data_IF_384479105095
#
_entry.id   IF_384479105095
#
_cell.length_a   1.000
_cell.length_b   1.000
_cell.length_c   1.000
_cell.angle_alpha   90.00
_cell.angle_beta   90.00
_cell.angle_gamma   90.00
#
_symmetry.space_group_name_H-M   'P 1'
#
loop_
_entity.id
_entity.type
_entity.pdbx_description
1 polymer ?
#
# COMPACT_ATOMS: atom_id res chain seq x y z
N UNK A 1 0.12 -19.75 -2.21
CA UNK A 1 1.19 -18.68 -1.33
C UNK A 1 0.81 -16.80 -1.60
N UNK A 2 0.63 -15.86 -0.67
CA UNK A 2 0.68 -14.77 -1.32
C UNK A 2 1.87 -14.53 -0.70
N UNK A 3 2.73 -13.37 -1.41
CA UNK A 3 4.11 -13.07 -0.92
C UNK A 3 3.75 -11.08 -1.14
N UNK A 4 4.10 -10.21 -0.60
CA UNK A 4 3.81 -9.03 -0.75
C UNK A 4 5.94 -8.11 -0.63
N UNK A 5 6.65 -7.90 -1.16
CA UNK A 5 7.63 -7.41 -2.04
C UNK A 5 7.61 -5.39 -1.80
N UNK A 6 8.57 -4.83 -0.53
CA UNK A 6 8.16 -3.32 -1.06
C UNK A 6 9.41 -2.77 -1.85
N UNK A 7 8.72 -2.02 -2.94
CA UNK A 7 9.77 -1.29 -3.88
C UNK A 7 10.28 -0.21 -3.97
N UNK A 8 9.67 0.85 -2.57
CA UNK A 8 9.90 1.71 -1.57
C UNK A 8 8.89 2.24 -1.89
N UNK A 9 9.01 3.68 -0.81
CA UNK A 9 7.63 4.82 -1.35
C UNK A 9 6.13 3.60 -0.63
N UNK A 10 6.11 3.75 -1.65
CA UNK A 10 4.12 3.29 -1.79
C UNK A 10 3.95 2.48 -3.13
N UNK A 11 5.29 1.87 -3.65
CA UNK A 11 4.96 0.66 -4.59
C UNK A 11 5.54 -0.37 -3.72
N UNK A 12 4.72 -1.19 -4.17
CA UNK A 12 4.15 -2.88 -3.46
C UNK A 12 4.55 -3.71 -5.02
N UNK A 13 5.19 -4.67 -4.87
CA UNK A 13 4.78 -5.94 -5.51
C UNK A 13 4.28 -7.13 -4.73
N UNK A 14 2.92 -7.35 -5.28
CA UNK A 14 2.18 -8.72 -5.11
C UNK A 14 2.27 -9.80 -5.77
N UNK A 15 2.91 -10.92 -5.29
CA UNK A 15 2.70 -12.08 -5.71
C UNK A 15 1.49 -13.29 -5.31
N UNK A 16 0.89 -13.56 -6.60
CA UNK A 16 -0.23 -14.42 -6.15
C UNK A 16 0.02 -15.46 -6.78
N UNK A 17 0.76 -16.46 -6.31
CA UNK A 17 1.70 -17.66 -6.22
C UNK A 17 2.27 -17.39 -7.98
N UNK A 18 1.95 -17.50 -9.16
CA UNK A 18 2.61 -16.84 -10.18
C UNK A 18 2.40 -15.97 -11.05
N UNK A 19 0.89 -15.00 -10.37
CA UNK A 19 0.74 -13.90 -11.30
C UNK A 19 1.05 -12.46 -10.32
N UNK A 20 1.54 -12.10 -11.02
CA UNK A 20 2.20 -10.59 -10.28
C UNK A 20 1.67 -9.56 -10.37
N UNK A 21 1.51 -8.82 -9.28
CA UNK A 21 0.98 -7.09 -9.24
C UNK A 21 1.78 -6.49 -8.79
N UNK A 22 1.48 -5.48 -9.90
CA UNK A 22 2.47 -3.77 -9.21
C UNK A 22 1.83 -3.24 -8.80
N UNK A 23 1.81 -2.15 -7.81
CA UNK A 23 0.74 -1.36 -7.79
C UNK A 23 1.80 -0.03 -6.78
N UNK A 24 1.20 1.13 -7.55
CA UNK A 24 1.74 2.62 -7.40
C UNK A 24 3.50 2.76 -7.21
N UNK A 25 3.91 2.08 -8.34
CA UNK A 25 5.05 2.78 -9.03
C UNK A 25 5.58 4.04 -9.24
N UNK A 26 6.43 4.61 -9.15
CA UNK A 26 6.93 5.74 -9.24
C UNK A 26 8.15 5.44 -10.20
N UNK A 27 7.69 7.16 -11.02
CA UNK A 27 8.50 7.74 -11.91
C UNK A 27 10.22 7.89 -11.49
N UNK A 28 11.21 7.51 -12.47
CA UNK A 28 12.46 7.46 -12.19
C UNK A 28 12.70 8.53 -11.88
N UNK A 29 13.64 8.24 -10.72
CA UNK A 29 14.23 9.59 -9.74
C UNK A 29 13.81 10.09 -9.46
N UNK A 30 12.36 10.22 -9.18
CA UNK A 30 11.50 10.90 -8.64
C UNK A 30 11.25 10.97 -6.74
N UNK A 31 11.26 9.84 -6.39
CA UNK A 31 11.17 9.50 -4.83
C UNK A 31 12.80 9.41 -4.33
N UNK A 32 13.25 10.56 -3.66
CA UNK A 32 14.64 10.50 -2.95
C UNK A 32 15.01 8.91 -2.24
N UNK A 33 16.27 8.72 -2.74
CA UNK A 33 17.03 7.61 -1.85
C UNK A 33 16.19 6.85 -2.11
N UNK A 34 15.32 6.25 -2.86
CA UNK A 34 14.55 4.92 -3.66
C UNK A 34 15.28 4.37 -4.95
N UNK A 35 16.10 3.15 -5.07
CA UNK A 35 16.17 2.60 -6.54
C UNK A 35 15.50 2.72 -7.62
N UNK A 36 15.51 3.51 -8.89
CA UNK A 36 14.35 3.42 -10.22
C UNK A 36 13.84 2.11 -10.06
N UNK A 37 12.40 1.76 -10.34
CA UNK A 37 11.59 0.62 -10.58
C UNK A 37 12.27 0.10 -11.79
N UNK A 38 12.62 -1.24 -11.35
CA UNK A 38 13.05 -2.35 -12.41
C UNK A 38 12.82 -3.84 -12.07
N UNK A 39 11.28 -3.69 -12.53
CA UNK A 39 10.62 -4.64 -12.39
C UNK A 39 9.31 -5.35 -13.57
N UNK A 40 8.74 -6.39 -13.47
CA UNK A 40 7.69 -6.52 -14.57
C UNK A 40 6.83 -7.16 -13.50
N UNK A 41 5.44 -7.24 -14.45
CA UNK A 41 4.11 -7.73 -13.88
C UNK A 41 3.00 -8.21 -14.92
N UNK A 42 2.22 -8.85 -14.10
CA UNK A 42 0.68 -8.78 -15.14
C UNK A 42 -0.41 -8.02 -14.92
N UNK A 43 -0.41 -7.49 -13.51
CA UNK A 43 -1.00 -6.41 -13.24
C UNK A 43 -0.01 -5.22 -12.51
N UNK A 44 -0.88 -4.18 -13.49
CA UNK A 44 -0.36 -3.02 -13.03
C UNK A 44 -1.38 -1.68 -12.82
N UNK A 45 -1.42 -1.30 -11.27
CA UNK A 45 -2.24 -0.49 -10.88
C UNK A 45 -1.49 0.77 -10.97
N UNK A 46 -2.18 2.47 -10.73
CA UNK A 46 -2.07 3.16 -9.78
C UNK A 46 -3.12 3.65 -8.84
N UNK A 47 -2.81 3.94 -7.85
CA UNK A 47 -4.20 4.46 -7.17
C UNK A 47 -4.44 6.16 -7.71
N UNK A 48 -3.39 6.65 -7.90
CA UNK A 48 -3.74 8.23 -8.78
C UNK A 48 -2.14 8.83 -9.91
N UNK A 49 -2.88 9.92 -9.94
CA UNK A 49 -1.43 10.26 -11.37
C UNK A 49 -0.83 11.01 -10.98
N UNK A 50 0.03 11.24 -9.80
CA UNK A 50 0.66 11.73 -9.07
C UNK A 50 1.95 11.19 -9.41
N UNK A 51 3.48 11.43 -9.83
CA UNK A 51 4.94 10.96 -9.92
C UNK A 51 5.51 9.97 -9.31
N UNK A 52 5.12 10.44 -7.90
CA UNK A 52 5.49 9.33 -6.86
C UNK A 52 4.76 7.93 -7.01
N UNK A 53 3.47 8.00 -8.11
CA UNK A 53 2.47 6.31 -8.09
C UNK A 53 2.32 6.29 -9.24
N UNK A 54 2.72 6.82 -10.26
CA UNK A 54 1.93 6.55 -11.51
C UNK A 54 3.39 6.26 -12.49
N UNK A 55 4.15 5.61 -12.58
CA UNK A 55 5.22 5.30 -13.42
C UNK A 55 5.12 3.95 -13.73
N UNK A 56 3.45 4.00 -14.39
CA UNK A 56 3.34 2.75 -14.68
C UNK A 56 4.39 2.16 -15.83
N UNK A 57 4.84 2.89 -16.93
CA UNK A 57 6.32 2.94 -18.23
C UNK A 57 7.24 2.23 -17.37
N UNK A 58 7.67 2.24 -16.23
CA UNK A 58 8.75 1.55 -15.06
C UNK A 58 8.58 -0.02 -14.76
N UNK A 59 7.28 -0.48 -15.32
CA UNK A 59 7.25 -2.07 -15.26
C UNK A 59 6.82 -2.63 -16.51
N UNK A 60 7.66 -3.11 -16.54
CA UNK A 60 7.51 -4.29 -17.93
C UNK A 60 6.02 -4.68 -17.61
N UNK A 61 5.17 -4.62 -18.55
CA UNK A 61 3.98 -5.86 -18.82
C UNK A 61 4.50 -7.04 -19.26
N UNK A 62 3.65 -7.90 -18.72
CA UNK A 62 3.55 -9.50 -18.97
C UNK A 62 2.59 -9.73 -19.80
N UNK A 63 2.64 -10.45 -21.00
CA UNK A 63 1.61 -10.61 -21.55
C UNK A 63 1.01 -12.19 -21.71
N UNK A 64 0.24 -12.30 -20.06
CA UNK A 64 -0.15 -13.18 -19.57
C UNK A 64 -1.67 -13.56 -19.65
N UNK A 65 -2.50 -14.32 -19.74
CA UNK A 65 -3.91 -14.25 -18.79
C UNK A 65 -3.71 -14.45 -17.30
N UNK A 66 -4.29 -13.51 -16.63
CA UNK A 66 -4.53 -13.46 -15.32
C UNK A 66 -5.73 -14.21 -14.91
N UNK A 67 -5.73 -15.36 -14.28
CA UNK A 67 -6.71 -15.90 -13.18
C UNK A 67 -6.86 -16.23 -12.22
N UNK A 68 -8.03 -15.32 -11.09
CA UNK A 68 -8.19 -16.45 -10.09
C UNK A 68 -7.79 -14.83 -9.20
N UNK A 69 -7.69 -13.86 -9.59
CA UNK A 69 -6.97 -12.36 -9.07
C UNK A 69 -8.23 -11.69 -9.09
N UNK A 70 -8.93 -11.23 -8.20
CA UNK A 70 -10.13 -10.18 -8.50
C UNK A 70 -9.29 -8.69 -7.70
N UNK A 71 -9.95 -7.96 -9.16
CA UNK A 71 -9.25 -6.42 -8.49
C UNK A 71 -10.39 -5.53 -8.15
N UNK A 72 -10.92 -4.93 -6.70
CA UNK A 72 -11.74 -4.35 -6.77
C UNK A 72 -11.37 -2.64 -6.52
N UNK A 73 -11.68 -1.46 -6.81
CA UNK A 73 -11.19 -0.38 -7.22
C UNK A 73 -12.79 0.32 -6.51
N UNK A 74 -11.86 1.23 -4.98
CA UNK A 74 -12.70 1.74 -3.98
C UNK A 74 -12.69 3.47 -3.97
N UNK A 75 -13.07 4.28 -4.80
CA UNK A 75 -12.99 5.80 -4.91
C UNK A 75 -12.78 6.54 -3.78
N UNK A 76 -12.03 7.17 -3.41
CA UNK A 76 -12.03 7.94 -2.20
C UNK A 76 -11.11 9.26 -2.90
N UNK A 77 -10.51 9.99 -1.39
CA UNK A 77 -9.63 11.53 -2.06
C UNK A 77 -8.39 11.23 -1.22
N UNK A 78 -7.62 11.79 -1.75
CA UNK A 78 -6.22 11.96 -1.70
C UNK A 78 -6.23 13.51 -0.67
N UNK A 79 -7.47 13.86 0.07
CA UNK A 79 -7.50 15.04 0.88
C UNK A 79 -8.69 14.97 1.86
N UNK A 80 -8.78 15.72 3.38
CA UNK A 80 -10.06 15.46 3.72
C UNK A 80 -11.12 16.49 2.91
N UNK A 81 -11.03 16.96 1.61
CA UNK A 81 -11.62 18.23 1.34
C UNK A 81 -12.47 17.49 0.13
N UNK A 82 -12.71 16.62 -0.11
CA UNK A 82 -13.42 15.73 -1.13
C UNK A 82 -12.55 16.01 -2.44
N UNK A 83 -11.59 15.91 -2.01
CA UNK A 83 -10.37 16.05 -3.45
C UNK A 83 -9.92 17.61 -4.08
N UNK A 84 -10.68 18.38 -3.60
CA UNK A 84 -10.23 19.53 -3.62
C UNK A 84 -8.84 20.44 -3.43
N UNK A 85 -7.77 19.59 -2.80
CA UNK A 85 -6.63 20.19 -2.71
C UNK A 85 -5.30 19.01 -3.53
N UNK A 86 -5.73 18.07 -3.55
CA UNK A 86 -5.14 16.91 -4.16
C UNK A 86 -5.54 16.10 -4.92
N UNK A 87 -7.03 16.21 -5.19
CA UNK A 87 -7.45 15.22 -5.98
C UNK A 87 -8.13 13.83 -5.51
N UNK A 88 -8.37 13.07 -6.61
CA UNK A 88 -8.80 11.37 -6.36
C UNK A 88 -7.45 10.54 -5.58
N UNK A 89 -8.12 9.56 -5.17
CA UNK A 89 -7.52 8.59 -4.72
C UNK A 89 -8.31 7.02 -5.21
N UNK A 90 -7.70 6.01 -5.35
CA UNK A 90 -8.44 4.59 -5.71
C UNK A 90 -7.64 3.57 -4.49
N UNK A 91 -8.55 3.01 -3.60
CA UNK A 91 -8.02 1.89 -2.62
C UNK A 91 -7.96 0.67 -3.75
N UNK A 92 -7.42 0.11 -3.70
CA UNK A 92 -7.14 -1.22 -4.73
C UNK A 92 -7.31 -2.59 -3.64
N UNK A 93 -8.37 -2.95 -3.59
CA UNK A 93 -8.64 -4.65 -2.81
C UNK A 93 -8.23 -5.54 -3.77
N UNK A 94 -7.25 -6.43 -3.52
CA UNK A 94 -6.57 -7.45 -4.51
C UNK A 94 -7.46 -8.66 -3.89
N UNK A 95 -8.22 -9.73 -4.32
CA UNK A 95 -8.79 -10.86 -3.58
C UNK A 95 -8.25 -12.21 -4.62
N UNK A 96 -7.20 -13.02 -3.71
CA UNK A 96 -6.91 -14.36 -4.32
C UNK A 96 -7.36 -15.69 -3.31
N UNK A 97 -7.86 -16.52 -3.43
CA UNK A 97 -8.33 -17.89 -2.71
C UNK A 97 -8.91 -17.28 -1.52
N UNK A 98 -9.63 -15.89 -1.42
CA UNK A 98 -10.44 -15.95 -0.22
C UNK A 98 -9.61 -14.96 0.56
N UNK A 99 -8.27 -14.49 0.53
CA UNK A 99 -7.25 -13.75 0.89
C UNK A 99 -7.26 -12.57 0.18
N UNK A 100 -8.46 -11.44 1.50
CA UNK A 100 -8.07 -9.85 0.42
C UNK A 100 -6.75 -8.89 1.24
N UNK A 101 -6.11 -8.43 -0.15
CA UNK A 101 -5.06 -7.25 0.47
C UNK A 101 -5.57 -6.07 0.10
N UNK A 102 -5.80 -5.37 0.82
CA UNK A 102 -5.92 -3.79 0.27
C UNK A 102 -4.30 -2.86 -0.04
N UNK A 103 -4.55 -1.97 -0.98
CA UNK A 103 -3.68 -0.91 -1.03
C UNK A 103 -3.78 0.51 -0.87
N UNK A 104 -4.17 1.60 0.15
CA UNK A 104 -4.91 2.25 0.31
C UNK A 104 -4.18 3.87 -0.29
N UNK A 105 -3.46 3.70 -1.43
CA UNK A 105 -2.88 4.68 -1.95
C UNK A 105 -2.65 5.82 -1.04
N UNK A 106 -2.88 6.48 -1.51
CA UNK A 106 -2.57 8.16 -0.71
C UNK A 106 -3.81 8.39 -0.27
N UNK A 107 -4.35 7.63 0.24
CA UNK A 107 -5.88 8.46 1.11
C UNK A 107 -5.27 9.11 1.75
N UNK A 108 -6.46 10.45 1.88
CA UNK A 108 -6.64 11.43 3.00
C UNK A 108 -7.83 11.83 4.28
N UNK A 109 -8.44 10.82 3.92
CA UNK A 109 -9.32 10.60 5.33
C UNK A 109 -10.04 9.61 5.58
N UNK A 110 -10.77 9.39 6.34
CA UNK A 110 -10.92 8.21 6.91
C UNK A 110 -12.61 7.57 6.71
N UNK A 111 -12.56 6.27 5.98
CA UNK A 111 -13.20 5.70 4.84
C UNK A 111 -14.60 5.92 5.54
N UNK A 112 -15.74 6.24 4.50
CA UNK A 112 -17.49 6.34 4.85
C UNK A 112 -17.93 4.92 4.84
N UNK A 113 -19.25 4.96 5.61
CA UNK A 113 -19.97 3.66 5.01
C UNK A 113 -19.84 2.88 4.03
N UNK A 114 -20.17 3.83 3.07
CA UNK A 114 -19.86 3.31 1.37
C UNK A 114 -18.95 2.60 0.87
N UNK A 115 -17.79 3.43 1.32
CA UNK A 115 -16.61 3.15 1.40
C UNK A 115 -15.93 1.57 1.80
N UNK A 116 -16.39 1.87 3.25
CA UNK A 116 -16.35 0.21 4.33
C UNK A 116 -17.43 -0.96 3.71
N UNK A 117 -18.43 -0.84 3.12
CA UNK A 117 -18.98 -1.87 2.34
C UNK A 117 -18.58 -2.26 1.20
N UNK A 118 -18.07 -1.55 0.30
CA UNK A 118 -16.78 -1.67 -0.99
C UNK A 118 -15.49 -2.25 -0.73
N UNK A 119 -15.21 -2.23 0.52
CA UNK A 119 -13.40 -2.79 0.51
C UNK A 119 -14.19 -4.03 1.46
N UNK A 120 -14.70 -3.89 2.52
CA UNK A 120 -15.37 -4.94 3.76
C UNK A 120 -13.74 -5.37 4.62
N UNK A 121 -14.03 -6.18 5.09
CA UNK A 121 -12.80 -6.75 6.16
C UNK A 121 -11.49 -7.24 4.83
N UNK A 122 -10.31 -6.69 5.50
CA UNK A 122 -9.35 -7.31 4.85
C UNK A 122 -8.18 -7.96 5.62
N UNK A 123 -7.48 -9.13 5.05
CA UNK A 123 -6.55 -9.98 5.58
C UNK A 123 -5.15 -8.81 5.81
N UNK A 124 -4.69 -8.31 4.72
CA UNK A 124 -3.52 -7.11 4.99
C UNK A 124 -3.99 -5.73 4.60
N UNK A 125 -3.53 -4.93 4.93
CA UNK A 125 -4.01 -3.36 4.82
C UNK A 125 -2.30 -3.00 4.64
N UNK A 126 -2.70 -2.08 3.14
CA UNK A 126 -0.89 -1.41 2.69
C UNK A 126 -1.48 -0.28 2.86
N UNK A 127 -0.85 1.03 4.15
CA UNK A 127 -1.59 2.49 4.29
C UNK A 127 -0.93 3.06 4.57
N UNK A 128 -1.19 4.55 4.61
CA UNK A 128 0.10 5.34 4.21
C UNK A 128 0.08 6.02 5.51
N UNK A 129 1.41 6.44 6.38
CA UNK A 129 1.51 6.98 7.87
C UNK A 129 2.23 8.67 7.79
N UNK A 130 2.44 8.61 6.70
CA UNK A 130 3.78 9.63 6.65
C UNK A 130 3.39 10.72 7.04
N UNK A 131 1.67 11.24 7.02
CA UNK A 131 0.95 12.65 6.96
C UNK A 131 1.40 13.55 5.88
N UNK A 132 1.41 14.56 5.96
CA UNK A 132 1.41 16.00 4.95
C UNK A 132 0.69 15.65 4.17
N UNK A 133 0.94 14.72 3.13
CA UNK A 133 -0.14 14.65 1.85
C UNK A 133 -0.70 13.70 1.94
N UNK A 134 -1.22 12.69 2.91
CA UNK A 134 -1.59 11.36 3.04
C UNK A 134 -2.50 11.73 4.97
N UNK A 135 -3.29 10.79 5.37
CA UNK A 135 -3.73 10.54 6.42
C UNK A 135 -2.42 10.43 7.66
N UNK A 136 -2.33 10.77 8.68
CA UNK A 136 -1.26 11.04 9.91
C UNK A 136 -1.72 9.06 10.19
N UNK A 137 -0.85 9.07 11.36
CA UNK A 137 -0.52 7.90 11.84
C UNK A 137 -1.73 6.70 12.74
N UNK A 138 -2.51 8.23 13.53
CA UNK A 138 -3.74 7.76 14.21
C UNK A 138 -5.02 7.85 12.94
N UNK A 139 -5.00 8.03 12.23
CA UNK A 139 -6.29 7.99 10.86
C UNK A 139 -6.17 6.96 10.36
N UNK A 140 -4.43 6.73 10.40
CA UNK A 140 -4.00 5.15 9.49
C UNK A 140 -4.51 4.15 10.16
N UNK A 141 -4.38 4.13 11.94
CA UNK A 141 -4.85 2.93 12.65
C UNK A 141 -6.42 2.97 12.20
N UNK A 142 -7.01 4.50 12.55
CA UNK A 142 -8.52 3.46 12.40
C UNK A 142 -9.13 3.51 11.46
N UNK A 143 -8.17 4.09 10.09
CA UNK A 143 -8.85 3.19 9.20
C UNK A 143 -8.70 1.28 8.39
N UNK A 144 -7.42 1.02 9.75
CA UNK A 144 -6.72 -0.64 9.58
C UNK A 144 -8.10 -0.75 10.36
N UNK A 145 -8.90 -0.56 11.57
CA UNK A 145 -9.36 -0.85 12.73
C UNK A 145 -10.85 -0.93 12.06
N UNK A 146 -11.32 -0.08 10.86
CA UNK A 146 -12.49 -0.26 10.35
C UNK A 146 -12.64 -1.17 9.64
N UNK A 147 -11.90 -1.75 8.77
CA UNK A 147 -11.60 -2.76 7.57
C UNK A 147 -11.24 -4.21 8.36
N UNK A 148 -10.89 -4.36 9.69
CA UNK A 148 -11.02 -4.97 10.53
C UNK A 148 -9.12 -5.96 9.79
N UNK A 149 -8.24 -4.97 9.34
CA UNK A 149 -7.41 -5.83 9.26
C UNK A 149 -6.42 -6.40 10.18
N UNK A 150 -6.05 -7.80 9.70
CA UNK A 150 -5.32 -8.47 10.33
C UNK A 150 -3.62 -8.48 10.69
N UNK A 151 -3.01 -8.04 9.13
CA UNK A 151 -1.59 -7.38 9.19
C UNK A 151 -1.98 -5.97 8.40
N UNK A 152 -0.73 -5.22 8.87
CA UNK A 152 -0.96 -3.97 9.15
C UNK A 152 0.60 -3.91 8.27
N UNK A 153 0.80 -3.19 7.15
CA UNK A 153 2.48 -2.82 6.70
C UNK A 153 2.24 -1.65 6.42
N UNK A 154 3.24 -0.52 6.97
CA UNK A 154 2.75 1.38 6.62
C UNK A 154 3.65 1.55 5.14
N UNK A 155 3.26 2.54 4.74
CA UNK A 155 3.75 3.21 3.04
C UNK A 155 3.59 4.55 3.66
N UNK A 156 4.40 5.41 2.27
CA UNK A 156 4.75 6.20 2.14
C UNK A 156 5.11 7.16 3.47
N UNK A 157 6.40 6.75 3.95
CA UNK A 157 6.82 7.51 5.17
C UNK A 157 8.03 7.52 5.18
N UNK A 158 9.25 8.61 5.64
CA UNK A 158 10.53 8.48 5.83
C UNK A 158 11.75 7.75 6.22
N UNK A 159 12.63 7.20 5.47
CA UNK A 159 13.27 6.22 6.23
C UNK A 159 14.75 6.42 6.15
N UNK A 160 15.63 6.24 7.08
CA UNK A 160 17.12 6.49 6.67
C UNK A 160 17.70 6.93 5.56
N UNK A 161 17.15 7.85 5.16
CA UNK A 161 17.73 9.00 4.23
C UNK A 161 16.63 8.39 2.79
N UNK A 162 15.55 8.04 2.80
CA UNK A 162 15.05 6.98 1.62
C UNK A 162 12.98 8.57 1.76
N UNK A 163 12.70 8.23 0.91
CA UNK A 163 11.33 9.14 0.58
C UNK A 163 11.79 10.45 1.00
N UNK A 164 10.26 11.38 1.23
CA UNK A 164 10.52 12.97 1.17
C UNK A 164 10.80 13.45 2.67
N UNK A 165 11.88 14.44 2.99
CA UNK A 165 11.59 15.06 4.11
C UNK A 165 10.86 15.23 4.91
N UNK A 166 9.42 15.72 4.08
CA UNK A 166 8.52 16.31 4.54
C UNK A 166 7.80 15.26 5.61
N UNK A 167 8.02 13.99 5.13
CA UNK A 167 6.93 13.03 5.75
C UNK A 167 7.66 12.39 7.24
N UNK A 168 6.54 11.76 7.52
CA UNK A 168 6.90 11.82 9.19
C UNK A 168 7.69 9.90 8.72
N UNK A 169 8.54 9.41 9.97
CA UNK A 169 8.81 7.94 10.37
C UNK A 169 7.59 7.28 10.74
N UNK A 170 7.98 5.79 10.91
CA UNK A 170 7.24 4.85 11.37
C UNK A 170 7.04 4.89 12.59
N UNK A 171 7.56 6.11 13.84
CA UNK A 171 7.93 5.86 15.04
C UNK A 171 6.35 6.29 15.66
N UNK A 172 5.73 7.61 15.68
CA UNK A 172 4.26 7.68 15.49
C UNK A 172 3.47 6.52 15.42
N UNK A 173 3.32 6.06 14.77
CA UNK A 173 2.64 4.65 14.32
C UNK A 173 2.74 3.52 15.05
N UNK A 174 4.10 2.98 14.97
CA UNK A 174 4.68 1.79 16.11
C UNK A 174 4.14 2.26 17.60
N UNK A 175 4.24 3.17 17.65
CA UNK A 175 3.94 3.54 19.34
C UNK A 175 1.94 3.64 19.78
N UNK A 176 1.35 3.44 18.77
CA UNK A 176 -0.05 2.87 18.70
C UNK A 176 -0.36 1.67 18.87
N UNK A 177 0.74 0.75 18.79
CA UNK A 177 -0.06 -0.80 18.59
C UNK A 177 1.34 -1.72 19.63
N UNK A 178 0.63 -3.00 20.13
CA UNK A 178 1.50 -3.22 20.75
C UNK A 178 1.86 -4.91 19.99
N UNK A 179 2.01 -4.90 19.13
CA UNK A 179 2.25 -5.93 18.12
C UNK A 179 2.83 -5.97 16.75
N UNK A 180 4.10 -5.08 16.81
CA UNK A 180 4.91 -4.47 16.10
C UNK A 180 5.99 -5.46 15.94
N UNK A 181 6.27 -5.65 14.87
CA UNK A 181 7.44 -6.64 14.04
C UNK A 181 8.43 -6.11 13.14
N UNK A 182 9.35 -5.93 13.61
CA UNK A 182 10.42 -5.58 12.29
C UNK A 182 11.04 -6.76 11.64
N UNK A 183 11.12 -6.74 10.22
CA UNK A 183 11.72 -7.59 9.27
C UNK A 183 12.55 -6.82 8.45
N UNK A 184 13.84 -8.01 9.13
CA UNK A 184 15.31 -7.35 8.21
C UNK A 184 14.75 -7.92 6.57
N UNK A 185 14.28 -7.24 5.88
CA UNK A 185 13.46 -7.91 4.16
C UNK A 185 12.48 -6.96 3.68
N UNK A 186 12.60 -7.00 2.49
CA UNK A 186 11.90 -5.65 1.56
C UNK A 186 10.56 -6.92 1.83
N UNK A 187 10.29 -8.24 1.82
CA UNK A 187 9.50 -9.18 1.40
C UNK A 187 8.17 -9.56 2.92
N UNK A 188 7.47 -9.38 2.70
CA UNK A 188 6.72 -10.22 3.71
C UNK A 188 5.63 -11.56 2.92
N UNK A 189 6.01 -12.38 3.59
CA UNK A 189 4.87 -13.76 3.21
C UNK A 189 3.50 -13.92 4.23
N UNK A 190 2.04 -13.87 3.78
CA UNK A 190 1.13 -13.85 4.21
C UNK A 190 0.67 -15.30 4.65
N UNK A 191 0.94 -15.27 5.98
CA UNK A 191 0.50 -16.78 6.96
C UNK A 191 -0.42 -17.17 6.34
N UNK A 192 -0.61 -18.67 6.04
CA UNK A 192 -1.56 -19.31 5.82
C UNK A 192 -2.58 -19.31 7.51
N UNK A 193 -2.23 -19.46 8.68
CA UNK A 193 -2.87 -18.95 10.06
C UNK A 193 -2.87 -17.80 10.21
N UNK A 194 -3.89 -17.36 10.89
CA UNK A 194 -4.56 -16.10 10.90
C UNK A 194 -3.50 -15.44 12.06
N UNK A 195 -2.96 -14.10 11.51
CA UNK A 195 -1.98 -13.52 12.64
C UNK A 195 -2.25 -12.33 12.46
N UNK A 196 -2.15 -11.38 13.96
CA UNK A 196 -2.52 -10.51 14.08
C UNK A 196 -1.12 -9.43 14.40
N UNK A 197 -0.85 -8.55 13.57
CA UNK A 197 0.59 -7.70 13.71
C UNK A 197 0.94 -6.42 12.75
N UNK A 198 1.32 -5.81 13.15
CA UNK A 198 1.94 -4.67 12.11
C UNK A 198 3.44 -5.07 12.14
N UNK A 199 3.69 -5.31 10.60
CA UNK A 199 4.69 -5.64 9.89
C UNK A 199 5.47 -4.58 8.83
N UNK A 200 6.50 -3.93 9.76
CA UNK A 200 7.46 -3.13 8.95
C UNK A 200 8.52 -3.60 8.85
N UNK A 201 8.45 -3.48 7.25
CA UNK A 201 9.40 -3.75 6.24
C UNK A 201 10.86 -2.93 5.98
N UNK A 202 12.18 -3.85 5.55
CA UNK A 202 12.99 -2.53 5.51
C UNK A 202 13.04 -2.81 4.37
N UNK A 203 13.77 -1.61 3.70
CA UNK A 203 14.01 -1.53 1.99
C UNK A 203 15.37 -2.12 1.86
N UNK A 204 15.84 -2.97 0.38
CA UNK A 204 17.15 -3.85 0.49
C UNK A 204 17.47 -3.80 -1.35
#
# INVERSE_FOLDING_TARGET
MIKIKWLGHACYKIYFDDIQCVIDPFEKGYVPGYRDISTSADIILASHNHNDHCGLNEVQQLLRMVHGVTVTKVDTFHDDKNGALRGKNIVHVLEYNGIKVAHFGDIGHILTEEQLQQIGNVDVAIVPIGGTYTVRAPEAKTICEQVNAKVIIPMHYRTGGQGFDVLETTEEFENLFDNVKHYDSDEYVVPEESVSEVAILTYK
#
